data_IF_147804666673
#
_entry.id   IF_147804666673
#
_cell.length_a   1.000
_cell.length_b   1.000
_cell.length_c   1.000
_cell.angle_alpha   90.00
_cell.angle_beta   90.00
_cell.angle_gamma   90.00
#
_symmetry.space_group_name_H-M   'P 1'
#
loop_
_entity.id
_entity.type
_entity.pdbx_description
1 polymer ?
#
# COMPACT_ATOMS: atom_id res chain seq x y z
N UNK A 1 -14.48 -7.75 9.48
CA UNK A 1 -14.93 -7.02 10.67
C UNK A 1 -15.93 -5.68 10.05
N UNK A 2 -16.04 -5.33 8.44
CA UNK A 2 -16.66 -4.80 7.92
C UNK A 2 -18.39 -5.07 7.77
N UNK A 3 -18.29 -6.08 7.88
CA UNK A 3 -19.70 -6.89 7.82
C UNK A 3 -20.51 -6.66 9.08
N UNK A 4 -19.92 -7.02 9.92
CA UNK A 4 -20.35 -6.95 11.46
C UNK A 4 -20.53 -5.58 11.44
N UNK A 5 -19.38 -4.75 11.78
CA UNK A 5 -19.64 -3.39 11.85
C UNK A 5 -20.55 -2.73 11.25
N UNK A 6 -21.32 -3.22 10.01
CA UNK A 6 -22.28 -2.31 9.17
C UNK A 6 -23.52 -2.62 9.94
N UNK A 7 -23.87 -4.22 10.05
CA UNK A 7 -24.85 -4.78 10.78
C UNK A 7 -25.23 -3.69 12.09
N UNK A 8 -24.09 -3.60 12.94
CA UNK A 8 -24.26 -3.87 14.17
C UNK A 8 -24.71 -1.93 13.99
N UNK A 9 -24.17 -1.33 12.95
CA UNK A 9 -24.55 0.31 12.94
C UNK A 9 -26.19 0.37 12.23
N UNK A 10 -26.36 -0.77 11.32
CA UNK A 10 -27.86 -0.51 10.50
C UNK A 10 -29.02 -0.93 12.13
N UNK A 11 -28.44 -2.00 13.02
CA UNK A 11 -29.03 -2.66 14.15
C UNK A 11 -29.24 -1.60 15.59
N UNK A 12 -28.78 -0.15 15.58
CA UNK A 12 -28.26 0.80 15.77
C UNK A 12 -27.53 0.49 17.54
N UNK A 13 -26.62 -0.56 17.42
CA UNK A 13 -26.10 -0.67 18.62
C UNK A 13 -24.97 0.76 19.04
N UNK A 14 -24.51 0.92 18.23
CA UNK A 14 -23.70 2.56 18.20
C UNK A 14 -24.52 2.86 17.09
N UNK A 15 -23.70 4.62 17.06
CA UNK A 15 -23.81 5.83 16.17
C UNK A 15 -22.04 5.19 15.37
N UNK A 16 -22.15 5.52 14.08
CA UNK A 16 -21.17 6.11 13.48
C UNK A 16 -19.85 7.16 14.04
N UNK A 17 -21.02 8.09 14.77
CA UNK A 17 -19.82 9.19 15.23
C UNK A 17 -19.20 8.83 16.67
N UNK A 18 -19.83 7.68 17.29
CA UNK A 18 -19.46 6.71 18.57
C UNK A 18 -18.25 5.90 18.04
N UNK A 19 -18.40 5.11 17.10
CA UNK A 19 -17.84 4.41 15.96
C UNK A 19 -16.31 5.56 15.83
N UNK A 20 -16.34 6.46 15.18
CA UNK A 20 -14.96 7.10 14.15
C UNK A 20 -14.68 7.61 15.76
N UNK A 21 -15.19 8.22 16.54
CA UNK A 21 -14.17 8.55 17.69
C UNK A 21 -13.48 7.21 18.32
N UNK A 22 -13.87 6.11 17.85
CA UNK A 22 -12.74 5.46 18.50
C UNK A 22 -11.48 5.09 18.33
N UNK A 23 -11.52 5.31 16.81
CA UNK A 23 -10.06 5.69 16.05
C UNK A 23 -9.95 6.40 15.66
N UNK A 24 -10.12 7.56 15.97
CA UNK A 24 -9.85 8.50 16.04
C UNK A 24 -8.24 9.24 17.01
N UNK A 25 -6.89 9.06 15.94
CA UNK A 25 -5.84 9.10 17.21
C UNK A 25 -5.46 10.48 16.89
N UNK A 26 -5.95 11.31 15.93
CA UNK A 26 -5.06 12.33 14.94
C UNK A 26 -6.75 13.45 15.56
N UNK A 27 -6.55 14.76 16.34
CA UNK A 27 -7.32 15.26 15.89
C UNK A 27 -7.72 16.33 14.72
N UNK A 28 -6.45 16.43 13.77
CA UNK A 28 -6.57 17.07 12.40
C UNK A 28 -7.67 16.13 11.67
N UNK A 29 -8.33 14.78 11.95
CA UNK A 29 -9.38 13.97 11.29
C UNK A 29 -10.38 14.24 12.30
N UNK A 30 -10.77 14.79 13.14
CA UNK A 30 -11.76 14.91 13.94
C UNK A 30 -12.63 15.72 13.37
N UNK A 31 -12.78 16.79 13.05
CA UNK A 31 -14.06 17.70 12.35
C UNK A 31 -14.08 17.05 11.55
N UNK A 32 -13.97 16.58 10.14
CA UNK A 32 -14.15 16.28 8.75
C UNK A 32 -14.45 15.12 9.20
N UNK A 33 -13.79 13.94 10.18
CA UNK A 33 -14.50 12.57 10.40
C UNK A 33 -15.68 12.49 11.03
N UNK A 34 -16.36 13.53 11.76
CA UNK A 34 -17.16 14.03 12.51
C UNK A 34 -18.41 14.24 11.57
N UNK A 35 -17.91 15.39 10.60
CA UNK A 35 -19.01 15.71 10.14
C UNK A 35 -19.40 14.83 9.03
N UNK A 36 -18.86 13.68 8.40
CA UNK A 36 -18.96 12.55 7.75
C UNK A 36 -19.79 11.66 8.35
N UNK A 37 -19.56 11.53 9.81
CA UNK A 37 -20.41 10.62 10.64
C UNK A 37 -21.83 10.60 10.51
N UNK A 38 -22.05 11.89 10.64
CA UNK A 38 -23.27 12.46 11.12
C UNK A 38 -24.28 12.28 9.72
N UNK A 39 -23.37 12.73 8.31
CA UNK A 39 -23.75 12.24 7.04
C UNK A 39 -24.18 10.70 7.22
N UNK A 40 -22.98 10.36 7.16
CA UNK A 40 -23.79 8.62 7.66
C UNK A 40 -24.73 8.10 8.29
N UNK A 41 -24.56 8.42 9.45
CA UNK A 41 -25.97 8.47 10.17
C UNK A 41 -27.30 8.59 9.80
N UNK A 42 -27.21 9.67 9.09
CA UNK A 42 -28.83 10.18 8.52
C UNK A 42 -29.04 9.45 7.34
N UNK A 43 -27.61 8.80 6.47
CA UNK A 43 -28.29 7.72 4.91
C UNK A 43 -28.54 6.38 5.43
N UNK A 44 -28.23 6.12 7.30
CA UNK A 44 -28.86 4.87 7.47
C UNK A 44 -29.69 4.99 7.91
N UNK A 45 -30.26 6.12 8.20
CA UNK A 45 -31.58 6.40 9.32
C UNK A 45 -32.68 6.13 7.76
N UNK A 46 -32.32 6.39 6.83
CA UNK A 46 -32.90 6.60 5.75
C UNK A 46 -32.89 5.21 4.90
N UNK A 47 -32.21 4.62 5.08
CA UNK A 47 -32.39 3.23 4.30
C UNK A 47 -31.57 3.36 3.11
N UNK A 48 -30.27 4.95 3.01
CA UNK A 48 -29.93 4.33 1.41
C UNK A 48 -28.32 4.53 1.56
N UNK A 49 -27.77 3.89 2.63
CA UNK A 49 -26.63 3.29 2.77
C UNK A 49 -25.90 2.61 2.41
N UNK A 50 -24.71 2.36 1.78
CA UNK A 50 -24.26 1.54 1.21
C UNK A 50 -23.00 0.68 2.09
N UNK A 51 -22.31 -0.16 1.57
CA UNK A 51 -21.85 -1.19 2.06
C UNK A 51 -20.50 -1.11 3.83
N UNK A 52 -19.97 0.29 2.50
CA UNK A 52 -19.04 1.32 3.00
C UNK A 52 -19.12 2.32 4.03
N UNK A 53 -20.71 3.11 3.87
CA UNK A 53 -21.16 4.31 4.81
C UNK A 53 -20.89 3.94 6.29
N UNK A 54 -20.08 5.04 6.56
CA UNK A 54 -19.80 4.67 8.46
C UNK A 54 -18.64 4.22 8.51
N UNK A 55 -18.14 3.41 7.60
CA UNK A 55 -17.15 2.47 8.37
C UNK A 55 -15.84 3.29 7.82
N UNK A 56 -15.01 3.26 9.41
CA UNK A 56 -13.70 4.21 9.03
C UNK A 56 -12.26 2.96 8.70
N UNK A 57 -11.59 4.22 8.22
CA UNK A 57 -10.70 3.33 7.71
C UNK A 57 -9.36 4.10 7.58
N UNK A 58 -7.64 3.55 8.26
CA UNK A 58 -6.81 4.32 7.54
C UNK A 58 -5.74 4.18 6.23
N UNK A 59 -4.84 5.12 5.82
CA UNK A 59 -4.23 5.13 5.23
C UNK A 59 -2.67 5.42 5.68
N UNK A 60 -1.71 4.83 4.46
CA UNK A 60 -0.40 4.74 4.95
C UNK A 60 -0.15 6.28 4.65
N UNK A 61 0.98 6.51 5.46
CA UNK A 61 1.53 8.30 5.74
C UNK A 61 2.41 8.23 3.95
N UNK A 62 2.49 7.69 3.03
CA UNK A 62 2.90 8.30 2.11
C UNK A 62 1.62 8.37 0.82
N UNK A 63 0.27 8.28 1.32
CA UNK A 63 -0.79 8.39 0.82
C UNK A 63 -1.57 9.16 0.66
N UNK A 64 -1.74 10.31 -0.32
CA UNK A 64 -1.89 11.90 -0.13
C UNK A 64 -3.43 12.03 -0.10
N UNK A 65 -3.82 13.24 0.88
CA UNK A 65 -5.35 13.25 1.34
C UNK A 65 -5.01 14.86 1.51
N UNK A 66 -6.19 15.04 0.62
CA UNK A 66 -5.82 16.88 0.59
C UNK A 66 -6.04 17.68 1.84
N UNK A 67 -5.61 18.71 2.06
CA UNK A 67 -5.19 19.48 3.25
C UNK A 67 -5.15 18.82 4.28
N UNK A 68 -4.30 17.41 4.08
CA UNK A 68 -3.08 16.86 5.03
C UNK A 68 -1.81 16.49 5.01
N UNK A 69 -1.13 16.29 6.33
CA UNK A 69 0.26 16.51 6.30
C UNK A 69 0.07 15.05 5.43
N UNK A 70 1.16 14.97 4.79
CA UNK A 70 2.11 13.48 4.51
C UNK A 70 3.53 13.45 4.36
N UNK A 71 4.06 12.81 5.13
CA UNK A 71 5.72 13.05 5.57
C UNK A 71 6.30 12.14 4.97
N UNK A 72 5.68 10.86 4.34
CA UNK A 72 6.58 9.68 3.86
C UNK A 72 7.11 8.72 5.08
N UNK A 73 6.86 9.75 6.20
CA UNK A 73 8.00 9.04 7.62
C UNK A 73 8.86 9.58 7.22
N UNK A 74 9.42 11.17 6.47
CA UNK A 74 10.77 11.46 6.18
C UNK A 74 10.48 12.86 7.03
N UNK A 75 11.74 12.91 7.50
CA UNK A 75 11.71 14.77 7.90
C UNK A 75 11.79 15.69 6.09
N UNK A 76 12.18 15.30 5.61
CA UNK A 76 12.09 16.28 4.09
C UNK A 76 10.78 16.82 3.72
N UNK A 77 9.66 15.81 3.95
CA UNK A 77 8.27 16.27 3.86
C UNK A 77 7.72 16.32 5.32
N UNK A 78 8.29 16.56 6.41
CA UNK A 78 7.57 16.55 7.82
C UNK A 78 6.30 17.37 7.91
N UNK A 79 5.99 18.96 6.91
CA UNK A 79 4.93 19.84 7.33
C UNK A 79 4.78 19.94 5.83
N UNK A 80 5.64 18.84 4.84
CA UNK A 80 4.12 18.92 3.87
C UNK A 80 2.74 18.48 3.44
N UNK A 81 1.80 19.64 3.56
CA UNK A 81 0.42 19.26 3.61
C UNK A 81 -0.06 19.09 1.70
N UNK A 82 -0.87 17.96 1.80
CA UNK A 82 -0.68 17.11 0.23
C UNK A 82 -1.99 18.43 -0.67
N UNK A 83 -2.05 19.02 -1.74
CA UNK A 83 -2.58 20.08 -1.83
C UNK A 83 -3.79 18.96 -3.19
N UNK A 84 -4.29 17.60 -3.20
CA UNK A 84 -5.16 17.25 -3.46
C UNK A 84 -5.22 15.61 -2.35
N UNK A 85 -6.00 14.73 -2.91
CA UNK A 85 -6.27 13.66 -2.81
C UNK A 85 -5.68 12.27 -3.38
N UNK A 86 -5.33 10.77 -3.21
CA UNK A 86 -5.30 9.63 -3.86
C UNK A 86 -6.34 9.28 -4.66
N UNK A 87 -6.85 8.54 -5.58
CA UNK A 87 -7.83 8.36 -6.26
C UNK A 87 -9.04 7.28 -5.47
N UNK A 88 -8.08 6.85 -4.82
CA UNK A 88 -8.47 5.56 -3.79
C UNK A 88 -9.25 5.96 -2.71
N UNK A 89 -8.74 7.15 -2.20
CA UNK A 89 -9.14 7.79 -1.11
C UNK A 89 -10.08 8.62 -1.57
N UNK A 90 -10.48 9.36 -2.40
CA UNK A 90 -11.75 10.02 -3.35
C UNK A 90 -12.50 8.71 -3.38
N UNK A 91 -12.29 7.78 -3.79
CA UNK A 91 -13.16 6.75 -4.34
C UNK A 91 -13.72 6.38 -3.05
N UNK A 92 -12.93 6.08 -2.14
CA UNK A 92 -13.49 5.29 -0.54
C UNK A 92 -14.57 6.23 -0.06
N UNK A 93 -14.23 7.69 0.02
CA UNK A 93 -15.13 8.64 0.60
C UNK A 93 -16.21 8.59 -0.38
N UNK A 94 -16.59 8.64 -1.84
CA UNK A 94 -17.53 8.90 -2.30
C UNK A 94 -18.45 7.17 -1.70
N UNK A 95 -18.16 6.43 -1.41
CA UNK A 95 -18.47 5.18 -1.17
C UNK A 95 -18.95 5.04 0.21
N UNK A 96 -18.57 6.17 0.77
CA UNK A 96 -19.08 6.66 2.12
C UNK A 96 -18.07 5.88 3.39
N UNK A 97 -16.95 5.58 3.13
CA UNK A 97 -15.91 5.41 4.01
C UNK A 97 -15.39 6.13 4.77
N UNK A 98 -14.87 6.29 5.68
CA UNK A 98 -14.54 7.28 6.61
C UNK A 98 -13.31 7.24 7.15
N UNK A 99 -12.46 8.15 6.41
CA UNK A 99 -10.73 8.25 6.93
C UNK A 99 -10.38 9.18 8.26
N UNK A 100 -9.96 7.82 9.18
CA UNK A 100 -10.37 8.69 10.71
C UNK A 100 -8.52 8.87 10.94
N UNK A 101 -7.58 8.63 10.07
CA UNK A 101 -6.39 9.03 10.41
C UNK A 101 -5.06 8.10 9.61
N UNK A 102 -3.85 8.33 9.72
CA UNK A 102 -2.99 7.83 9.04
C UNK A 102 -2.09 6.90 9.74
N UNK A 103 -1.39 5.69 8.80
CA UNK A 103 -0.25 5.19 9.66
C UNK A 103 1.18 5.41 9.73
N UNK A 104 1.69 5.73 10.51
CA UNK A 104 3.04 6.28 10.64
C UNK A 104 3.59 4.45 9.64
N UNK A 105 5.08 5.22 9.00
CA UNK A 105 5.95 4.29 8.00
C UNK A 105 7.02 4.49 8.47
N UNK A 106 8.11 3.50 7.82
CA UNK A 106 9.12 4.25 7.76
C UNK A 106 9.17 5.40 6.45
N UNK A 107 10.68 5.70 6.40
CA UNK A 107 10.92 6.61 5.60
C UNK A 107 10.76 6.30 4.27
N UNK A 108 9.69 6.40 3.48
CA UNK A 108 9.38 6.00 1.95
C UNK A 108 9.08 4.79 1.83
N UNK A 109 8.45 4.06 2.74
CA UNK A 109 7.79 2.99 2.93
C UNK A 109 9.11 1.89 2.82
N UNK A 110 10.45 1.90 3.18
CA UNK A 110 11.62 1.30 2.76
C UNK A 110 11.95 -0.22 3.55
N UNK A 111 11.24 0.07 4.45
CA UNK A 111 11.09 -0.87 5.98
C UNK A 111 9.87 -0.88 6.06
N UNK A 112 9.14 -2.60 6.62
CA UNK A 112 8.11 -2.92 7.75
C UNK A 112 8.12 -2.23 8.62
N UNK A 113 7.28 -1.34 9.37
CA UNK A 113 6.83 -1.23 10.10
C UNK A 113 5.61 -2.10 11.02
N UNK A 114 5.89 -1.83 12.35
CA UNK A 114 4.38 -2.54 13.26
C UNK A 114 3.13 -1.85 12.71
N UNK A 115 1.75 -2.59 12.69
CA UNK A 115 0.81 -1.38 12.69
C UNK A 115 0.34 -1.58 14.11
N UNK A 116 -0.40 -0.50 14.18
CA UNK A 116 -0.70 -0.04 15.93
C UNK A 116 -1.62 -1.07 16.06
N UNK A 117 -1.85 -1.63 17.71
CA UNK A 117 -2.35 -2.57 17.67
C UNK A 117 -4.43 -2.35 17.83
N UNK A 118 -4.68 -0.99 17.56
CA UNK A 118 -5.89 -0.86 17.56
C UNK A 118 -5.92 0.02 16.04
N UNK A 119 -6.39 -1.05 15.11
CA UNK A 119 -6.41 -0.29 13.67
C UNK A 119 -8.10 -0.28 13.20
N UNK A 120 -8.99 0.54 12.36
CA UNK A 120 -10.04 0.55 11.85
C UNK A 120 -10.30 -0.69 11.22
N UNK A 121 -11.83 -1.22 10.64
CA UNK A 121 -11.65 -2.47 9.83
C UNK A 121 -10.84 -3.05 8.59
N UNK A 122 -10.50 -1.71 7.84
CA UNK A 122 -9.32 -1.78 6.90
C UNK A 122 -8.08 -0.77 6.83
N UNK A 123 -7.43 -0.58 6.29
CA UNK A 123 -6.82 0.21 5.69
C UNK A 123 -6.25 0.20 4.50
N UNK A 124 -5.82 1.74 3.82
CA UNK A 124 -5.16 1.42 2.54
C UNK A 124 -3.12 1.47 2.66
N UNK A 125 -2.32 0.47 2.75
CA UNK A 125 -1.30 0.15 3.11
C UNK A 125 -1.48 -0.09 4.62
N UNK A 126 0.03 -0.83 4.90
CA UNK A 126 0.01 -1.20 6.06
C UNK A 126 1.28 -2.13 6.14
N UNK A 127 2.40 -1.86 7.54
CA UNK A 127 2.97 -3.22 7.53
C UNK A 127 2.66 -4.36 8.08
N UNK A 128 3.41 -5.35 7.49
CA UNK A 128 2.70 -6.97 7.57
C UNK A 128 3.31 -7.58 8.69
N UNK A 129 2.20 -7.17 9.79
CA UNK A 129 2.01 -8.33 11.19
C UNK A 129 0.62 -8.97 11.37
N UNK A 130 0.89 -10.46 11.94
CA UNK A 130 -0.16 -10.75 12.94
C UNK A 130 -1.59 -10.76 12.50
N UNK A 131 -1.77 -11.96 11.63
CA UNK A 131 -4.05 -12.33 11.74
C UNK A 131 -4.36 -10.92 10.65
N UNK A 132 -3.74 -10.09 10.15
CA UNK A 132 -4.19 -9.34 8.65
C UNK A 132 -3.82 -9.56 7.05
N UNK A 133 -4.92 -9.95 6.48
CA UNK A 133 -5.06 -10.26 5.03
C UNK A 133 -4.45 -8.93 4.09
N UNK A 134 -3.69 -9.31 3.20
CA UNK A 134 -2.45 -8.30 2.48
C UNK A 134 -3.08 -9.02 0.83
N UNK A 135 -3.90 -7.71 0.31
CA UNK A 135 -4.78 -7.89 -0.88
C UNK A 135 -3.89 -6.67 -1.62
N UNK A 136 -3.08 -6.73 -2.62
CA UNK A 136 -2.49 -6.26 -3.68
C UNK A 136 -3.06 -6.82 -5.23
N UNK A 137 -3.76 -5.47 -5.65
CA UNK A 137 -4.32 -5.84 -6.95
C UNK A 137 -4.05 -4.44 -8.07
N UNK A 138 -3.12 -5.19 -9.26
CA UNK A 138 -2.29 -4.19 -9.99
C UNK A 138 -3.13 -3.18 -10.50
N UNK A 139 -4.49 -3.63 -10.84
CA UNK A 139 -5.22 -2.35 -11.48
C UNK A 139 -5.44 -1.04 -10.91
N UNK A 140 -5.17 -0.81 -9.37
CA UNK A 140 -5.25 0.10 -8.67
C UNK A 140 -4.64 1.05 -8.96
N UNK A 141 -5.57 2.44 -9.48
CA UNK A 141 -3.75 3.17 -9.56
C UNK A 141 -3.17 3.86 -8.42
N UNK A 142 -1.87 4.20 -8.43
CA UNK A 142 -0.85 4.80 -7.92
C UNK A 142 -0.76 6.44 -7.72
N UNK A 143 -2.07 7.04 -8.03
CA UNK A 143 -1.75 8.54 -8.35
C UNK A 143 -2.74 8.83 -6.90
N UNK A 144 -1.39 10.10 -6.38
CA UNK A 144 -1.36 10.30 -4.52
C UNK A 144 -0.57 9.44 -3.62
N UNK A 145 -0.31 8.29 -4.53
CA UNK A 145 0.98 7.59 -3.89
C UNK A 145 2.45 8.75 -4.32
N UNK A 146 2.91 8.65 -2.79
CA UNK A 146 3.98 8.96 -2.53
C UNK A 146 5.35 7.96 -2.61
N UNK A 147 6.16 7.81 -4.22
CA UNK A 147 6.30 6.28 -4.48
C UNK A 147 7.60 6.30 -4.14
N UNK A 148 8.81 5.40 -3.63
CA UNK A 148 10.15 5.17 -3.64
C UNK A 148 10.60 4.57 -4.76
N UNK A 149 9.67 3.32 -5.78
CA UNK A 149 9.70 2.57 -6.61
C UNK A 149 8.92 2.78 -7.44
N UNK A 150 8.12 3.37 -8.32
CA UNK A 150 7.38 3.75 -9.53
C UNK A 150 6.66 1.94 -10.09
N UNK A 151 7.92 1.42 -10.44
CA UNK A 151 7.68 0.23 -11.35
C UNK A 151 7.48 -0.89 -9.98
N UNK A 152 7.39 -1.06 -9.14
CA UNK A 152 7.12 -1.98 -8.14
C UNK A 152 6.49 -1.75 -6.87
N UNK A 153 6.26 -0.05 -6.65
CA UNK A 153 5.23 -0.17 -5.77
C UNK A 153 3.90 -0.18 -5.56
N UNK A 154 2.89 -0.08 -5.19
CA UNK A 154 1.27 -0.45 -4.81
C UNK A 154 0.82 -0.17 -3.98
N UNK A 155 -0.56 0.26 -4.09
CA UNK A 155 -1.65 0.53 -2.70
C UNK A 155 -2.29 -0.79 -2.57
N UNK A 156 -2.21 -1.39 -1.58
CA UNK A 156 -2.84 -2.23 -0.87
C UNK A 156 -3.75 -2.54 -0.30
N UNK A 157 -4.48 -3.31 0.51
CA UNK A 157 -5.48 -3.27 0.85
C UNK A 157 -5.24 -4.20 2.28
N UNK A 158 -5.97 -3.53 3.68
CA UNK A 158 -5.29 -4.85 4.67
C UNK A 158 -6.76 -4.79 5.47
N UNK A 159 -6.71 -5.91 5.68
CA UNK A 159 -8.16 -6.21 6.74
C UNK A 159 -7.93 -7.25 7.17
N UNK A 160 -8.48 -7.56 8.55
CA UNK A 160 -8.51 -8.90 9.61
C UNK A 160 -9.54 -10.14 8.71
N UNK A 161 -10.27 -9.72 8.42
CA UNK A 161 -10.68 -11.03 7.25
C UNK A 161 -10.65 -10.88 5.70
N UNK A 162 -10.79 -12.19 5.15
CA UNK A 162 -11.02 -12.27 3.79
C UNK A 162 -12.75 -11.77 3.27
N UNK A 163 -13.38 -11.88 3.98
CA UNK A 163 -15.04 -11.69 3.85
C UNK A 163 -14.79 -10.09 3.72
N UNK A 164 -13.97 -9.06 4.19
CA UNK A 164 -13.39 -7.89 4.44
C UNK A 164 -12.96 -7.46 2.78
N UNK A 165 -12.30 -8.34 2.19
CA UNK A 165 -11.85 -7.78 0.84
C UNK A 165 -13.08 -8.04 0.21
N UNK A 166 -13.21 -9.67 0.23
CA UNK A 166 -14.58 -9.77 -1.07
C UNK A 166 -15.40 -8.33 -1.06
N UNK A 167 -15.77 -7.89 0.26
CA UNK A 167 -16.73 -6.81 0.23
C UNK A 167 -16.67 -5.43 -0.58
N UNK A 168 -15.01 -5.21 -0.49
CA UNK A 168 -14.08 -3.63 -0.70
C UNK A 168 -14.14 -4.04 -2.54
N UNK A 169 -13.85 -5.13 -2.65
CA UNK A 169 -13.47 -5.14 -4.07
C UNK A 169 -14.89 -6.15 -4.88
N UNK A 170 -16.18 -6.13 -4.33
CA UNK A 170 -17.06 -7.16 -4.99
C UNK A 170 -16.46 -8.98 -5.43
N UNK A 171 -15.88 -9.11 -4.73
CA UNK A 171 -15.24 -10.40 -5.25
C UNK A 171 -16.71 -11.21 -5.80
N UNK A 172 -16.97 -11.66 -6.77
CA UNK A 172 -18.10 -12.80 -7.21
C UNK A 172 -17.53 -13.75 -6.73
N UNK A 173 -17.92 -15.11 -5.93
CA UNK A 173 -17.68 -16.53 -5.74
C UNK A 173 -17.44 -17.36 -6.69
N UNK A 174 -15.97 -17.68 -6.98
CA UNK A 174 -14.90 -18.56 -7.75
C UNK A 174 -16.14 -19.84 -7.29
N UNK A 175 -16.84 -20.63 -8.36
CA UNK A 175 -17.60 -21.94 -8.34
C UNK A 175 -16.50 -23.20 -8.69
N UNK A 176 -15.58 -23.38 -9.81
CA UNK A 176 -15.19 -24.46 -10.27
C UNK A 176 -13.89 -24.54 -9.27
N UNK A 177 -13.63 -26.09 -9.56
CA UNK A 177 -12.20 -26.46 -8.79
C UNK A 177 -11.05 -25.74 -9.07
N UNK A 178 -10.17 -25.19 -8.51
CA UNK A 178 -8.84 -24.94 -8.53
C UNK A 178 -7.67 -25.82 -8.37
N UNK A 179 -6.52 -25.51 -9.58
CA UNK A 179 -5.61 -26.40 -8.96
C UNK A 179 -4.41 -25.24 -8.34
N UNK A 180 -4.02 -25.86 -7.30
CA UNK A 180 -2.80 -25.01 -6.37
C UNK A 180 -1.77 -25.27 -6.34
N UNK A 181 -0.53 -25.34 -7.00
CA UNK A 181 1.05 -25.32 -6.75
C UNK A 181 1.55 -24.79 -6.15
N UNK A 182 2.68 -25.62 -5.10
CA UNK A 182 3.38 -24.66 -4.57
C UNK A 182 4.77 -24.23 -5.72
N UNK A 183 4.97 -22.97 -5.47
CA UNK A 183 6.21 -22.66 -6.09
C UNK A 183 7.53 -21.93 -5.68
N UNK A 184 9.03 -21.71 -5.63
CA UNK A 184 9.76 -21.46 -4.70
C UNK A 184 10.02 -19.42 -5.13
N UNK A 185 11.29 -19.27 -4.53
CA UNK A 185 11.65 -18.19 -4.92
C UNK A 185 12.71 -18.19 -6.00
N UNK A 186 12.38 -17.80 -6.94
CA UNK A 186 14.29 -17.73 -7.69
C UNK A 186 15.29 -16.87 -7.58
N UNK A 187 16.11 -17.74 -8.04
CA UNK A 187 17.26 -17.78 -7.46
C UNK A 187 17.61 -15.96 -7.20
N UNK A 188 17.95 -15.20 -8.36
CA UNK A 188 17.54 -14.07 -8.40
C UNK A 188 17.39 -12.52 -7.93
N UNK A 189 15.81 -12.86 -7.53
CA UNK A 189 14.73 -12.23 -6.31
C UNK A 189 15.58 -11.22 -5.75
N UNK A 190 15.95 -11.39 -4.76
CA UNK A 190 16.44 -10.56 -4.22
C UNK A 190 17.59 -9.06 -4.45
N UNK A 191 18.41 -9.44 -5.22
CA UNK A 191 19.54 -8.86 -6.34
C UNK A 191 18.65 -7.33 -6.91
N UNK A 192 17.74 -8.75 -8.58
CA UNK A 192 17.10 -7.95 -8.89
C UNK A 192 16.47 -6.67 -8.32
N UNK A 193 15.56 -6.77 -7.11
CA UNK A 193 14.44 -6.04 -6.45
C UNK A 193 15.93 -4.82 -6.03
N UNK A 194 16.64 -5.07 -5.64
CA UNK A 194 17.43 -4.03 -4.75
C UNK A 194 17.79 -3.50 -5.60
N UNK A 195 18.57 -3.69 -6.96
CA UNK A 195 18.63 -3.10 -7.68
C UNK A 195 17.71 -2.01 -8.25
N UNK A 196 17.00 -2.65 -8.87
CA UNK A 196 15.70 -1.46 -9.25
C UNK A 196 15.34 -0.69 -8.33
N UNK A 197 15.30 -1.01 -7.44
CA UNK A 197 14.45 -0.42 -5.81
C UNK A 197 15.67 1.20 -5.41
N UNK A 198 17.38 0.70 -5.59
CA UNK A 198 18.01 1.88 -5.47
C UNK A 198 18.00 2.74 -7.02
N UNK A 199 17.89 2.42 -7.90
CA UNK A 199 18.37 3.03 -9.12
C UNK A 199 16.57 3.62 -9.47
N UNK A 200 15.91 3.49 -9.34
CA UNK A 200 14.24 4.21 -8.81
C UNK A 200 13.86 5.27 -8.10
N UNK A 201 14.54 4.82 -6.82
CA UNK A 201 14.30 5.87 -5.86
C UNK A 201 15.45 6.53 -5.90
N UNK A 202 16.48 6.75 -6.39
CA UNK A 202 17.56 7.70 -6.73
C UNK A 202 16.64 9.27 -7.50
N UNK A 203 15.92 8.08 -8.84
CA UNK A 203 15.52 9.33 -9.90
C UNK A 203 13.99 10.15 -9.28
N UNK A 204 13.24 9.39 -8.33
CA UNK A 204 11.97 9.52 -7.73
C UNK A 204 12.30 10.43 -6.62
N UNK A 205 13.12 10.53 -5.88
CA UNK A 205 14.24 11.32 -4.83
C UNK A 205 14.44 12.47 -4.95
N UNK A 206 14.71 12.44 -6.43
CA UNK A 206 15.62 13.62 -6.60
C UNK A 206 14.39 15.15 -6.73
N UNK A 207 13.26 14.98 -6.93
CA UNK A 207 12.07 15.81 -6.86
C UNK A 207 12.36 16.29 -5.69
N UNK A 208 12.66 16.13 -4.65
CA UNK A 208 12.79 16.85 -2.82
C UNK A 208 14.34 17.19 -2.68
N UNK A 209 13.76 18.75 -3.36
CA UNK A 209 14.99 19.58 -3.30
C UNK A 209 14.99 20.89 -2.22
N UNK A 210 13.74 21.32 -1.46
CA UNK A 210 13.13 22.05 -0.73
C UNK A 210 13.32 23.59 -1.65
N UNK A 211 12.92 23.54 -2.64
CA UNK A 211 12.25 24.70 -3.59
C UNK A 211 11.42 25.41 -3.78
N UNK A 212 10.52 24.19 -3.94
CA UNK A 212 8.78 23.97 -3.93
C UNK A 212 8.34 23.71 -3.33
N UNK A 213 8.39 22.70 -2.14
CA UNK A 213 7.57 22.26 -0.96
C UNK A 213 8.60 21.25 -0.59
N UNK A 214 8.55 21.20 1.38
CA UNK A 214 9.38 20.16 2.58
C UNK A 214 9.84 20.80 2.76
N UNK A 215 11.12 20.43 3.61
CA UNK A 215 12.16 20.73 4.37
C UNK A 215 13.15 21.71 3.09
N UNK A 216 13.57 22.86 3.82
CA UNK A 216 14.19 23.72 3.17
C UNK A 216 15.57 24.29 4.47
N UNK A 217 16.40 23.93 4.09
CA UNK A 217 17.84 24.26 4.38
C UNK A 217 18.37 25.68 4.16
N UNK A 218 18.92 26.23 4.88
CA UNK A 218 19.61 27.78 3.96
C UNK A 218 21.08 27.13 3.75
N UNK A 219 21.57 28.36 2.76
CA UNK A 219 22.43 27.57 2.08
C UNK A 219 23.42 29.16 0.89
N UNK A 220 24.82 29.60 0.98
CA UNK A 220 25.23 30.35 0.34
C UNK A 220 25.15 30.02 -1.19
N UNK A 221 25.08 29.09 -1.63
CA UNK A 221 24.68 28.76 -2.78
C UNK A 221 23.79 28.01 -3.56
N UNK A 222 23.14 27.77 -4.10
CA UNK A 222 22.10 26.75 -4.75
C UNK A 222 22.49 25.79 -4.33
N UNK A 223 23.56 25.07 -4.67
CA UNK A 223 24.08 23.91 -4.59
C UNK A 223 24.29 23.34 -3.07
N UNK A 224 24.70 24.56 -2.16
CA UNK A 224 24.48 24.88 -0.75
C UNK A 224 23.19 24.03 -0.37
N UNK A 225 21.98 24.94 -0.55
CA UNK A 225 20.61 24.76 -0.32
C UNK A 225 20.23 23.17 -0.82
N UNK A 226 20.15 22.85 -2.04
CA UNK A 226 20.59 21.37 -2.42
C UNK A 226 20.65 20.52 -1.48
N UNK A 227 22.05 20.52 -0.86
CA UNK A 227 23.24 19.52 -0.61
C UNK A 227 22.58 19.72 0.90
N UNK A 228 22.58 20.52 1.71
CA UNK A 228 22.16 20.84 3.03
C UNK A 228 20.83 20.14 3.25
N UNK A 229 19.97 20.68 2.68
CA UNK A 229 18.73 20.44 2.38
C UNK A 229 18.07 18.34 2.63
N UNK A 230 18.95 17.73 1.61
CA UNK A 230 18.87 16.63 1.21
C UNK A 230 19.97 16.08 1.85
N UNK A 231 20.62 16.47 2.53
CA UNK A 231 21.64 15.53 3.66
C UNK A 231 21.11 15.39 5.22
N UNK A 232 20.24 16.66 5.41
CA UNK A 232 19.81 16.77 6.89
C UNK A 232 18.13 16.68 6.63
N UNK A 233 17.06 16.05 5.78
CA UNK A 233 16.37 15.75 4.94
C UNK A 233 16.18 14.31 5.30
N UNK A 234 16.79 13.77 4.48
CA UNK A 234 16.77 12.21 4.23
C UNK A 234 17.43 11.49 5.48
N UNK A 235 17.08 10.54 6.39
CA UNK A 235 17.49 9.37 6.77
C UNK A 235 18.77 8.68 6.05
N UNK A 236 19.64 8.08 6.67
CA UNK A 236 20.83 7.35 5.87
C UNK A 236 21.04 6.31 5.20
N UNK A 237 19.55 5.13 5.72
CA UNK A 237 18.90 4.31 4.62
C UNK A 237 18.57 4.71 2.93
N UNK A 238 18.00 6.13 3.17
CA UNK A 238 17.77 6.47 1.86
C UNK A 238 18.74 7.28 1.25
N UNK A 239 19.83 7.77 2.11
CA UNK A 239 20.90 8.17 1.14
C UNK A 239 22.10 6.66 0.51
N UNK A 240 21.99 5.90 1.45
CA UNK A 240 22.59 4.51 0.95
C UNK A 240 21.75 4.29 -0.21
N UNK A 241 20.41 4.21 -0.54
CA UNK A 241 19.67 4.14 -1.86
C UNK A 241 19.88 4.97 -2.72
N UNK A 242 19.85 5.58 -2.62
CA UNK A 242 20.67 7.13 -3.57
C UNK A 242 21.46 7.16 -4.25
N UNK A 243 22.59 6.47 -3.35
CA UNK A 243 24.13 6.56 -4.15
C UNK A 243 24.09 5.57 -4.57
N UNK A 244 23.44 4.49 -4.56
CA UNK A 244 23.64 3.45 -4.72
C UNK A 244 22.84 3.03 -5.85
N UNK A 245 21.80 3.90 -6.09
CA UNK A 245 20.86 3.87 -7.36
C UNK A 245 21.90 4.80 -8.59
N UNK A 246 22.16 6.06 -8.26
CA UNK A 246 23.60 7.01 -8.96
C UNK A 246 24.53 5.72 -9.69
N UNK A 247 24.90 5.26 -8.47
CA UNK A 247 26.23 4.27 -8.94
C UNK A 247 25.37 3.35 -10.54
N UNK A 248 23.92 2.59 -9.91
CA UNK A 248 23.80 1.27 -11.12
C UNK A 248 23.33 1.93 -12.32
N UNK A 249 22.96 3.77 -11.91
CA UNK A 249 21.98 4.66 -13.55
C UNK A 249 23.52 5.15 -14.19
N UNK A 250 25.10 5.34 -13.74
CA UNK A 250 26.46 5.63 -14.21
C UNK A 250 26.40 5.48 -15.60
N UNK A 251 26.51 5.73 -16.29
CA UNK A 251 26.88 6.13 -17.77
C UNK A 251 27.87 4.60 -17.94
N UNK A 252 28.56 3.74 -17.60
CA UNK A 252 29.74 2.82 -17.06
C UNK A 252 28.90 1.79 -16.62
N UNK A 253 28.21 1.98 -15.68
CA UNK A 253 27.22 0.67 -14.82
C UNK A 253 26.39 0.36 -15.35
N UNK A 254 25.34 1.19 -16.19
CA UNK A 254 23.68 1.51 -16.47
C UNK A 254 23.82 -0.15 -17.24
N UNK A 255 24.66 -0.71 -17.94
CA UNK A 255 24.53 -1.62 -19.17
C UNK A 255 24.25 -2.97 -17.69
N UNK A 256 25.22 -3.19 -17.11
CA UNK A 256 25.85 -4.12 -16.36
C UNK A 256 25.13 -4.43 -15.14
N UNK A 257 24.59 -3.40 -14.55
CA UNK A 257 23.61 -3.67 -13.54
C UNK A 257 22.02 -3.63 -14.01
N UNK A 258 21.70 -2.26 -14.12
CA UNK A 258 20.12 -1.60 -13.88
C UNK A 258 19.36 -2.01 -15.74
N UNK A 259 20.34 -2.44 -16.43
CA UNK A 259 19.98 -3.40 -17.89
C UNK A 259 19.70 -4.80 -17.41
N UNK A 260 20.84 -5.26 -17.15
CA UNK A 260 20.85 -6.65 -16.13
C UNK A 260 19.83 -6.65 -15.49
N UNK A 261 19.30 -6.32 -14.29
CA UNK A 261 18.23 -6.05 -13.71
C UNK A 261 16.91 -6.08 -14.33
N UNK A 262 16.45 -5.30 -15.21
CA UNK A 262 15.36 -5.20 -15.94
C UNK A 262 15.48 -6.66 -16.52
N UNK A 263 16.33 -7.29 -17.10
CA UNK A 263 16.25 -8.22 -18.05
C UNK A 263 15.94 -9.87 -17.23
N UNK A 264 17.09 -9.69 -16.16
CA UNK A 264 16.52 -10.46 -14.87
C UNK A 264 15.13 -10.79 -14.28
N UNK A 265 14.68 -9.11 -14.42
CA UNK A 265 12.88 -9.36 -14.16
C UNK A 265 11.98 -9.86 -14.96
N UNK A 266 12.49 -9.93 -16.11
CA UNK A 266 11.47 -10.21 -17.52
C UNK A 266 11.48 -12.00 -17.16
N UNK A 267 12.95 -13.06 -16.70
CA UNK A 267 12.48 -13.94 -16.72
C UNK A 267 12.30 -14.33 -15.49
N UNK A 268 12.00 -13.69 -14.23
CA UNK A 268 11.67 -14.22 -12.85
C UNK A 268 10.26 -13.97 -13.16
N UNK A 269 9.46 -13.23 -13.67
CA UNK A 269 8.32 -12.98 -14.57
C UNK A 269 7.60 -14.50 -15.46
N UNK A 270 8.41 -14.42 -16.68
CA UNK A 270 8.41 -15.53 -17.35
C UNK A 270 8.62 -17.27 -16.67
N UNK A 271 9.24 -17.31 -15.72
CA UNK A 271 9.30 -18.71 -14.99
C UNK A 271 7.78 -18.71 -14.23
N UNK A 272 7.14 -17.64 -13.72
CA UNK A 272 6.14 -17.68 -13.05
C UNK A 272 4.72 -18.04 -13.44
N UNK A 273 4.89 -17.66 -15.02
CA UNK A 273 3.71 -17.55 -16.01
C UNK A 273 3.98 -18.99 -16.06
N UNK A 274 5.26 -19.63 -16.76
CA UNK A 274 4.82 -21.08 -17.05
C UNK A 274 4.59 -21.43 -16.07
N UNK A 275 4.60 -21.40 -14.78
CA UNK A 275 4.51 -22.38 -13.33
C UNK A 275 2.79 -22.13 -13.75
N UNK A 276 2.30 -20.74 -13.69
CA UNK A 276 0.78 -20.62 -13.56
C UNK A 276 0.27 -21.03 -14.89
N UNK A 277 0.97 -21.67 -16.21
CA UNK A 277 0.02 -22.31 -17.22
C UNK A 277 -0.37 -23.86 -16.83
N UNK A 278 0.20 -24.05 -15.32
CA UNK A 278 -0.26 -25.56 -15.30
C UNK A 278 -0.66 -25.17 -13.92
N UNK A 279 -1.16 -24.17 -12.90
CA UNK A 279 -1.92 -24.17 -11.73
C UNK A 279 -2.96 -22.57 -12.18
N UNK A 280 -4.11 -22.64 -11.37
CA UNK A 280 -4.88 -21.29 -12.01
C UNK A 280 -4.08 -20.64 -10.63
N UNK A 281 -3.31 -20.69 -9.36
CA UNK A 281 -3.25 -20.09 -8.18
C UNK A 281 -2.09 -20.62 -7.75
N UNK A 282 -0.73 -19.78 -7.70
CA UNK A 282 0.60 -20.38 -6.87
C UNK A 282 0.62 -19.94 -5.41
N UNK A 283 1.13 -20.88 -4.46
CA UNK A 283 1.34 -20.44 -3.53
C UNK A 283 2.66 -20.29 -3.04
N UNK A 284 3.44 -19.09 -2.93
CA UNK A 284 4.87 -18.99 -2.81
C UNK A 284 4.86 -18.41 -1.18
N UNK A 285 6.49 -18.59 -1.09
CA UNK A 285 6.74 -18.00 0.43
C UNK A 285 6.44 -17.09 0.46
N UNK A 286 6.55 -16.26 1.73
CA UNK A 286 6.75 -14.76 1.98
C UNK A 286 7.95 -14.25 1.57
N UNK A 287 7.49 -13.68 0.55
CA UNK A 287 8.61 -12.62 -0.33
C UNK A 287 8.34 -11.61 -0.86
N UNK A 288 8.50 -10.27 -0.27
CA UNK A 288 7.75 -8.72 -0.94
C UNK A 288 8.48 -8.55 -2.27
N UNK A 289 9.93 -8.75 -1.77
CA UNK A 289 10.80 -8.70 -3.08
C UNK A 289 9.77 -9.45 -4.59
N UNK A 290 9.66 -10.51 -4.34
CA UNK A 290 9.40 -11.63 -5.77
C UNK A 290 7.36 -10.73 -5.67
N UNK A 291 6.60 -10.30 -4.87
CA UNK A 291 5.54 -9.73 -5.28
C UNK A 291 6.11 -8.43 -6.16
N UNK A 292 6.50 -7.91 -5.68
CA UNK A 292 6.56 -6.15 -5.88
C UNK A 292 7.52 -6.37 -7.60
N UNK A 293 8.34 -7.27 -7.71
CA UNK A 293 8.83 -7.75 -9.09
C UNK A 293 8.03 -8.34 -9.93
N UNK A 294 6.84 -9.14 -9.37
CA UNK A 294 6.18 -9.36 -10.46
C UNK A 294 5.00 -8.25 -11.01
N UNK A 295 4.63 -7.86 -9.16
CA UNK A 295 3.34 -6.92 -9.84
C UNK A 295 1.96 -7.80 -10.38
N UNK A 296 1.88 -8.84 -10.08
CA UNK A 296 0.52 -9.74 -10.16
C UNK A 296 -0.51 -9.33 -9.15
N UNK A 297 -1.66 -10.02 -9.13
CA UNK A 297 -2.44 -10.05 -8.34
C UNK A 297 -1.97 -11.06 -7.04
N UNK A 298 -2.10 -10.32 -5.91
CA UNK A 298 -1.68 -11.56 -4.71
C UNK A 298 -2.12 -11.47 -3.29
N UNK A 299 -2.22 -11.99 -2.52
CA UNK A 299 -3.05 -11.84 -1.67
C UNK A 299 -2.02 -13.08 -0.47
N UNK A 300 -2.06 -12.29 0.42
CA UNK A 300 -0.99 -12.73 2.18
C UNK A 300 -2.05 -13.41 2.88
N UNK A 301 -1.82 -14.54 3.03
CA UNK A 301 -2.32 -15.10 3.78
C UNK A 301 -1.69 -15.77 5.53
N UNK A 302 -1.90 -14.97 6.05
CA UNK A 302 -1.52 -14.29 7.78
C UNK A 302 -1.65 -15.88 8.31
N UNK A 303 -2.31 -16.95 8.25
CA UNK A 303 -2.33 -18.06 8.87
C UNK A 303 -0.88 -19.40 8.46
N UNK A 304 -0.71 -19.48 7.02
CA UNK A 304 0.39 -19.53 6.49
C UNK A 304 1.28 -19.15 6.04
N UNK A 305 1.67 -17.75 6.59
CA UNK A 305 2.88 -16.92 6.28
C UNK A 305 2.74 -17.02 4.91
N UNK A 306 2.41 -16.90 3.85
CA UNK A 306 2.85 -17.21 2.56
C UNK A 306 1.83 -16.28 1.85
N UNK A 307 1.92 -16.17 0.34
CA UNK A 307 1.90 -15.57 -0.74
C UNK A 307 0.93 -16.47 -1.73
N UNK A 308 -0.33 -15.99 -2.13
CA UNK A 308 -0.96 -16.87 -3.41
C UNK A 308 -0.89 -15.78 -4.42
N UNK A 309 -0.79 -15.95 -5.39
CA UNK A 309 -0.98 -15.43 -6.69
C UNK A 309 -1.55 -15.93 -7.82
N UNK A 310 -2.08 -14.94 -9.01
CA UNK A 310 -2.85 -15.71 -10.17
C UNK A 310 -2.58 -14.22 -11.32
N UNK A 311 -2.76 -15.00 -12.47
CA UNK A 311 -2.61 -13.98 -13.63
C UNK A 311 -3.89 -12.54 -13.40
N UNK A 312 -3.22 -11.96 -13.80
CA UNK A 312 -4.04 -10.10 -13.84
C UNK A 312 -5.33 -10.82 -14.22
N UNK A 313 -6.16 -9.83 -13.71
CA UNK A 313 -7.92 -10.11 -13.86
C UNK A 313 -8.52 -11.70 -13.61
N UNK A 314 -8.12 -12.51 -12.70
CA UNK A 314 -8.43 -13.10 -12.36
C UNK A 314 -8.86 -13.45 -10.66
N UNK A 315 -8.45 -12.43 -10.19
CA UNK A 315 -8.28 -12.37 -8.54
C UNK A 315 -9.45 -13.18 -7.75
N UNK A 316 -10.63 -13.28 -8.52
CA UNK A 316 -11.47 -13.92 -7.27
C UNK A 316 -10.99 -15.35 -7.46
N UNK A 317 -10.09 -16.35 -7.69
CA UNK A 317 -9.48 -17.50 -7.48
C UNK A 317 -8.38 -17.26 -6.53
N UNK A 318 -7.70 -15.97 -6.15
CA UNK A 318 -7.69 -15.82 -5.27
C UNK A 318 -8.06 -16.43 -3.60
N UNK A 319 -8.88 -15.38 -3.52
CA UNK A 319 -10.49 -15.93 -2.60
C UNK A 319 -10.93 -17.41 -2.22
N UNK A 320 -11.55 -17.61 -3.18
CA UNK A 320 -11.35 -19.07 -3.24
C UNK A 320 -10.34 -20.32 -3.01
N UNK A 321 -9.41 -20.08 -3.51
CA UNK A 321 -8.01 -20.72 -3.21
C UNK A 321 -7.46 -20.55 -1.49
N UNK A 322 -7.96 -19.25 -1.22
CA UNK A 322 -7.62 -19.17 0.74
C UNK A 322 -8.51 -20.26 1.38
N UNK A 323 -9.77 -20.12 0.95
CA UNK A 323 -10.68 -20.50 1.50
C UNK A 323 -10.02 -22.75 1.37
N UNK A 324 -9.97 -22.94 0.40
CA UNK A 324 -8.71 -24.51 0.41
C UNK A 324 -8.02 -24.27 1.30
N UNK A 325 -7.28 -23.61 1.12
CA UNK A 325 -5.88 -23.87 2.10
C UNK A 325 -6.08 -23.62 3.72
N UNK A 326 -7.25 -23.66 4.14
CA UNK A 326 -8.00 -23.25 5.10
C UNK A 326 -8.52 -24.38 6.10
N UNK A 327 -8.86 -25.53 5.01
CA UNK A 327 -9.39 -26.79 4.99
C UNK A 327 -8.16 -27.72 5.56
#
# INVERSE_FOLDING_TARGET
MIEKTRQDLDLKKYSVGELVKSFLKDSSFKENALKQAKEADHLIQKGEASTLTGIPYYVKDNIQVKGKKCSAGSKILENYVSPFSALCVEKLKEKGAILVGKISISEFDNKVLDCPENTPPFSLGGGFFNNIFNFRKPSIPKNGLISLTSSLDQITFFTHTIKDLELLFNIEEYKKDLKIEKHNIPEYTKSCYNILKSAEAFSNLARYDGIRYGLREDGNTLNDIYTNTRTNGFGEEIKKEIVRGAYFLSSENYKTYFKKALKIRILIKQEIKEALKKADVLLLPNSKELINLLNFPSLFIPEIDSFIITEPLNENKLFKAQNILKC
#
